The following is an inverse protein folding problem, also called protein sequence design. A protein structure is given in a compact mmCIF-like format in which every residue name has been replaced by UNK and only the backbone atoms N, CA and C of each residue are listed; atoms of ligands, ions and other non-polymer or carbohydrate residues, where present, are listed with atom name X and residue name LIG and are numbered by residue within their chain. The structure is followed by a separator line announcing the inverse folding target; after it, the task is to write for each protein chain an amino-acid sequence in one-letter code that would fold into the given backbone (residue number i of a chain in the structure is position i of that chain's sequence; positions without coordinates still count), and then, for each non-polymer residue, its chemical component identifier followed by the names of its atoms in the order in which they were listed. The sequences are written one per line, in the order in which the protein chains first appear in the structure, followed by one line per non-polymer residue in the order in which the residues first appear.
data_IF_925946290770
#
_entry.id   IF_925946290770
#
_cell.length_a   1.000
_cell.length_b   1.000
_cell.length_c   1.000
_cell.angle_alpha   90.00
_cell.angle_beta   90.00
_cell.angle_gamma   90.00
#
_symmetry.space_group_name_H-M   'P 1'
#
loop_
_entity.id
_entity.type
_entity.pdbx_description
1 polymer ?
#
# COMPACT_ATOMS: atom_id res chain seq x y z
N UNK A 1 7.29 28.87 -5.15
CA UNK A 1 6.62 27.96 -4.36
C UNK A 1 7.67 26.85 -5.06
N UNK A 2 7.53 25.66 -3.91
CA UNK A 2 8.64 24.43 -4.11
C UNK A 2 8.03 23.68 -4.79
N UNK A 3 8.37 23.10 -6.21
CA UNK A 3 7.30 22.05 -6.91
C UNK A 3 7.21 20.63 -5.70
N UNK A 4 5.95 20.45 -5.43
CA UNK A 4 5.65 18.94 -4.67
C UNK A 4 5.73 18.20 -6.07
N UNK A 5 7.23 17.42 -5.91
CA UNK A 5 7.60 16.60 -6.76
C UNK A 5 6.55 15.51 -6.21
N UNK A 6 5.80 14.87 -5.38
CA UNK A 6 5.16 14.28 -4.87
C UNK A 6 3.78 14.18 -3.96
N UNK A 7 2.67 13.59 -4.34
CA UNK A 7 1.66 14.13 -3.43
C UNK A 7 0.79 15.19 -4.28
N UNK A 8 0.52 15.74 -5.63
CA UNK A 8 0.44 16.55 -6.57
C UNK A 8 -1.27 16.41 -6.42
N UNK A 9 -1.84 15.33 -6.55
CA UNK A 9 -3.09 15.03 -6.10
C UNK A 9 -3.81 14.39 -4.65
N UNK A 10 -4.48 15.29 -4.09
CA UNK A 10 -5.30 14.53 -2.84
C UNK A 10 -5.03 13.21 -2.34
N UNK A 11 -5.10 12.53 -3.44
CA UNK A 11 -4.83 10.61 -3.44
C UNK A 11 -3.18 10.46 -3.24
N UNK A 12 -2.57 11.01 -3.54
CA UNK A 12 -0.81 10.83 -3.86
C UNK A 12 -0.52 11.52 -3.00
N UNK A 13 -1.47 12.57 -1.79
CA UNK A 13 -0.47 13.09 -0.77
C UNK A 13 -0.92 12.48 0.31
N UNK A 14 -1.72 11.22 0.20
CA UNK A 14 -2.37 10.47 1.85
C UNK A 14 -1.05 9.64 1.40
N UNK A 15 -0.56 9.12 0.38
CA UNK A 15 0.74 7.88 0.14
C UNK A 15 1.65 8.97 1.06
N UNK A 16 2.14 10.06 0.43
CA UNK A 16 3.14 11.35 0.90
C UNK A 16 3.00 11.17 2.52
N UNK A 17 1.25 10.93 2.67
CA UNK A 17 1.61 11.31 4.53
C UNK A 17 1.90 9.71 5.20
N UNK A 18 2.20 8.66 4.75
CA UNK A 18 2.60 7.13 5.73
C UNK A 18 4.02 7.55 5.55
N UNK A 19 4.89 8.27 4.90
CA UNK A 19 5.94 8.88 4.62
C UNK A 19 6.38 9.74 5.72
N UNK A 20 5.39 10.46 5.71
CA UNK A 20 6.23 12.27 6.38
C UNK A 20 4.49 12.33 7.01
N UNK A 21 4.24 11.67 8.29
CA UNK A 21 3.26 12.00 9.31
C UNK A 21 2.96 13.20 9.97
N UNK A 22 1.90 13.81 10.16
CA UNK A 22 1.97 15.19 10.60
C UNK A 22 1.83 14.78 12.00
N UNK A 23 2.06 14.31 12.88
CA UNK A 23 2.88 13.93 14.41
C UNK A 23 3.85 14.04 15.14
N UNK A 24 4.70 14.06 13.65
CA UNK A 24 6.49 14.18 13.92
C UNK A 24 6.87 15.15 14.60
N UNK A 25 7.18 14.96 15.81
CA UNK A 25 8.24 15.83 16.76
C UNK A 25 9.50 16.33 16.09
N UNK A 26 10.25 15.85 15.48
CA UNK A 26 11.40 15.94 14.99
C UNK A 26 11.84 15.51 13.15
N UNK A 27 12.64 16.21 12.19
CA UNK A 27 12.58 15.70 11.36
C UNK A 27 13.11 14.15 11.57
N UNK A 28 12.99 13.80 10.04
CA UNK A 28 12.89 11.59 9.93
C UNK A 28 14.51 12.38 9.03
N UNK A 29 15.76 11.99 9.44
CA UNK A 29 17.14 12.20 8.30
C UNK A 29 16.64 11.00 7.36
N UNK A 30 15.85 10.43 7.56
CA UNK A 30 15.97 9.56 6.11
C UNK A 30 15.18 9.77 4.96
N UNK A 31 14.16 10.80 5.33
CA UNK A 31 13.47 11.64 4.31
C UNK A 31 14.14 12.10 3.06
N UNK A 32 14.94 12.99 2.79
CA UNK A 32 15.64 13.12 2.01
C UNK A 32 16.19 12.31 0.96
N UNK A 33 16.87 11.20 1.83
CA UNK A 33 17.40 10.09 0.61
C UNK A 33 16.54 9.10 0.22
N UNK A 34 15.52 8.89 0.78
CA UNK A 34 14.02 8.07 0.01
C UNK A 34 13.58 8.82 -0.63
N UNK A 35 13.33 10.28 -0.86
CA UNK A 35 12.57 11.05 -1.79
C UNK A 35 13.65 10.91 -2.96
N UNK A 36 14.86 11.28 -2.60
CA UNK A 36 16.00 11.01 -3.80
C UNK A 36 15.94 9.23 -4.27
N UNK A 37 15.22 8.77 -3.58
CA UNK A 37 15.91 7.19 -4.30
C UNK A 37 14.34 6.83 -5.43
N UNK A 38 13.17 7.39 -4.53
CA UNK A 38 12.29 7.78 -5.38
C UNK A 38 12.03 8.06 -6.76
N UNK A 39 12.91 9.44 -6.48
CA UNK A 39 13.03 10.51 -7.48
C UNK A 39 13.52 9.98 -8.69
N UNK A 40 14.37 9.22 -8.68
CA UNK A 40 15.76 8.73 -9.39
C UNK A 40 15.06 7.35 -10.19
N UNK A 41 14.24 6.77 -9.67
CA UNK A 41 13.52 5.23 -10.90
C UNK A 41 14.37 4.33 -9.46
N UNK A 42 14.79 4.35 -8.61
CA UNK A 42 15.60 3.53 -7.72
C UNK A 42 14.24 2.22 -7.27
N UNK A 43 13.18 2.68 -7.55
CA UNK A 43 12.15 1.48 -6.93
C UNK A 43 11.46 0.88 -7.91
N UNK A 44 11.92 -0.46 -7.88
CA UNK A 44 10.75 -1.32 -8.92
C UNK A 44 9.81 -1.76 -8.50
N UNK A 45 8.83 -0.87 -8.38
CA UNK A 45 7.63 -1.93 -7.63
C UNK A 45 6.63 -2.57 -8.30
N UNK A 46 6.06 -3.77 -8.29
CA UNK A 46 5.07 -4.38 -8.54
C UNK A 46 4.21 -4.77 -7.96
N UNK A 47 3.00 -4.92 -8.21
CA UNK A 47 1.41 -5.05 -7.36
C UNK A 47 0.79 -6.20 -7.68
N UNK A 48 0.23 -6.77 -7.06
CA UNK A 48 -0.32 -8.32 -6.88
C UNK A 48 -1.80 -7.90 -5.75
N UNK A 49 -2.93 -7.92 -6.37
CA UNK A 49 -3.98 -7.45 -5.73
C UNK A 49 -3.39 -6.23 -4.32
N UNK A 50 -3.56 -6.48 -3.20
CA UNK A 50 -3.29 -5.59 -1.57
C UNK A 50 -2.25 -5.69 -1.38
N UNK A 51 -0.79 -6.04 -2.11
CA UNK A 51 0.22 -6.41 -1.75
C UNK A 51 1.38 -5.42 -2.97
N UNK A 52 1.69 -4.77 -2.32
CA UNK A 52 3.20 -3.99 -2.91
C UNK A 52 4.42 -4.76 -2.29
N UNK A 53 5.04 -5.32 -3.57
CA UNK A 53 6.94 -6.08 -3.61
C UNK A 53 7.49 -5.22 -4.43
N UNK A 54 8.19 -4.33 -3.63
CA UNK A 54 9.02 -3.48 -4.26
C UNK A 54 10.61 -3.63 -4.06
N UNK A 55 11.56 -3.73 -5.47
CA UNK A 55 13.01 -3.87 -5.60
C UNK A 55 13.79 -2.49 -5.32
N UNK A 56 14.74 -2.05 -4.03
CA UNK A 56 15.36 -1.28 -4.69
C UNK A 56 16.78 -1.80 -3.99
N UNK A 57 17.19 -0.98 -5.39
CA UNK A 57 19.04 -1.42 -5.60
C UNK A 57 19.84 -0.01 -5.21
N UNK A 58 20.60 -0.45 -3.92
CA UNK A 58 21.71 0.61 -3.68
C UNK A 58 23.06 -0.01 -3.87
N UNK A 59 24.09 0.71 -4.57
CA UNK A 59 25.43 0.06 -5.27
C UNK A 59 24.96 -1.86 -5.41
N UNK A 60 26.16 -2.51 -5.00
CA UNK A 60 25.87 -3.67 -4.63
C UNK A 60 24.89 -4.83 -3.80
N UNK A 61 24.25 -3.77 -2.81
CA UNK A 61 22.63 -4.66 -2.31
C UNK A 61 21.63 -4.17 -2.67
N UNK A 62 20.70 -5.09 -2.83
CA UNK A 62 19.46 -5.14 -3.06
C UNK A 62 18.56 -5.35 -1.75
N UNK A 63 17.24 -4.40 -1.77
CA UNK A 63 16.49 -5.00 -0.62
C UNK A 63 15.17 -5.01 -1.44
N UNK A 64 14.50 -5.87 -0.86
CA UNK A 64 13.29 -6.32 -1.05
C UNK A 64 12.27 -5.75 0.38
N UNK A 65 11.20 -4.62 -0.15
CA UNK A 65 10.01 -4.50 0.50
C UNK A 65 8.61 -5.11 0.38
N UNK A 66 7.77 -5.70 1.10
CA UNK A 66 6.48 -6.08 0.91
C UNK A 66 5.47 -5.25 2.03
N UNK A 67 5.19 -4.64 0.83
CA UNK A 67 3.91 -3.50 2.21
C UNK A 67 2.08 -4.35 1.49
N UNK A 68 1.60 -4.87 2.31
CA UNK A 68 -0.03 -5.07 2.54
C UNK A 68 -0.88 -4.16 3.21
N UNK A 69 -1.62 -3.96 2.22
CA UNK A 69 -3.10 -2.54 2.46
C UNK A 69 -3.77 -3.48 2.86
N UNK A 70 -4.49 -2.58 4.16
CA UNK A 70 -5.85 -3.33 4.74
C UNK A 70 -6.64 -3.30 3.70
N UNK A 71 -7.72 -4.27 3.45
CA UNK A 71 -8.66 -3.82 2.28
C UNK A 71 -10.23 -3.03 2.77
N UNK A 72 -10.87 -2.18 2.19
CA UNK A 72 -11.93 -1.66 2.25
C UNK A 72 -12.61 -2.40 2.44
N UNK A 73 -13.31 -2.00 3.55
CA UNK A 73 -14.65 -2.69 3.89
C UNK A 73 -16.23 -2.59 2.91
N UNK A 74 -16.76 -3.80 3.05
CA UNK A 74 -17.72 -3.63 1.59
C UNK A 74 -18.95 -2.24 1.47
N UNK A 75 -19.24 -2.08 2.74
CA UNK A 75 -19.58 -1.03 3.07
C UNK A 75 -19.19 0.45 2.74
N UNK A 76 -17.44 0.63 3.08
CA UNK A 76 -17.15 1.87 2.43
C UNK A 76 -17.38 0.97 0.88
N UNK A 77 -16.37 0.31 0.30
CA UNK A 77 -16.98 0.35 -1.29
C UNK A 77 -18.03 0.54 -1.78
N UNK A 78 -19.18 0.02 -1.13
CA UNK A 78 -20.53 -0.13 -2.11
C UNK A 78 -20.66 1.95 -1.93
N UNK A 79 -20.73 2.73 -0.44
CA UNK A 79 -20.86 4.12 -0.16
C UNK A 79 -19.39 4.52 -1.39
N UNK A 80 -18.47 4.18 -1.37
CA UNK A 80 -17.51 4.79 -2.55
C UNK A 80 -18.32 4.90 -3.88
N UNK A 81 -18.41 3.69 -4.16
CA UNK A 81 -19.15 3.39 -5.45
C UNK A 81 -20.15 3.99 -6.03
N UNK A 82 -20.54 5.02 -4.92
CA UNK A 82 -21.88 5.89 -5.11
C UNK A 82 -20.95 7.61 -5.12
N UNK A 83 -20.18 7.62 -4.93
CA UNK A 83 -18.95 8.70 -5.15
C UNK A 83 -18.50 8.74 -6.51
N UNK A 84 -17.86 7.38 -6.50
CA UNK A 84 -17.09 7.62 -8.06
C UNK A 84 -17.70 6.65 -9.05
N UNK A 85 -18.81 6.45 -8.99
CA UNK A 85 -19.31 5.41 -9.94
C UNK A 85 -18.41 3.84 -9.92
N UNK A 86 -19.25 3.44 -10.65
CA UNK A 86 -18.69 1.66 -11.09
C UNK A 86 -17.41 1.10 -11.14
N UNK A 87 -17.25 2.18 -12.61
CA UNK A 87 -16.17 2.17 -12.67
C UNK A 87 -15.25 3.45 -13.18
N UNK A 88 -14.58 4.13 -12.43
CA UNK A 88 -14.11 5.35 -12.50
C UNK A 88 -13.11 5.39 -13.42
N UNK A 89 -13.39 6.21 -14.69
CA UNK A 89 -11.90 6.13 -15.41
C UNK A 89 -11.22 7.22 -14.81
N UNK A 90 -11.91 8.03 -13.91
CA UNK A 90 -10.74 9.39 -13.71
C UNK A 90 -11.69 9.55 -12.13
N UNK A 91 -10.29 9.50 -11.11
CA UNK A 91 -10.88 10.49 -9.84
C UNK A 91 -10.41 11.54 -9.77
N UNK A 92 -11.06 12.48 -9.08
CA UNK A 92 -10.90 14.07 -8.94
C UNK A 92 -10.22 14.04 -7.40
N UNK A 93 -10.02 15.37 -7.18
CA UNK A 93 -9.75 15.52 -5.31
C UNK A 93 -10.92 15.81 -5.03
N UNK A 94 -12.20 16.31 -5.87
CA UNK A 94 -13.72 16.80 -5.37
C UNK A 94 -14.41 15.31 -4.89
N UNK A 95 -13.94 14.37 -5.66
CA UNK A 95 -14.07 12.91 -5.27
C UNK A 95 -13.75 12.49 -3.88
N UNK A 96 -12.55 12.46 -3.96
CA UNK A 96 -11.61 12.52 -2.45
C UNK A 96 -12.05 12.99 -1.31
N UNK A 97 -12.55 14.49 -1.59
CA UNK A 97 -13.18 15.34 -0.52
C UNK A 97 -14.81 14.89 -0.20
N UNK A 98 -15.13 14.34 -1.13
CA UNK A 98 -16.96 14.07 -0.84
C UNK A 98 -16.41 12.78 -0.17
N UNK A 99 -15.50 11.86 -0.59
CA UNK A 99 -15.61 10.61 -0.05
C UNK A 99 -15.00 11.01 1.79
N UNK A 100 -14.22 11.70 2.03
CA UNK A 100 -13.79 12.37 3.28
C UNK A 100 -14.70 12.82 3.71
N UNK A 101 -15.92 13.63 3.49
CA UNK A 101 -16.90 13.96 4.00
C UNK A 101 -18.13 13.47 4.80
N UNK A 102 -18.06 12.02 3.64
CA UNK A 102 -18.87 11.03 4.02
C UNK A 102 -18.39 9.94 4.77
N UNK A 103 -17.14 10.37 5.89
CA UNK A 103 -16.39 9.53 6.64
C UNK A 103 -15.87 8.04 5.97
N UNK A 104 -15.29 7.87 4.61
CA UNK A 104 -15.51 6.71 4.11
C UNK A 104 -13.76 6.57 4.32
N UNK A 105 -13.09 5.87 4.46
CA UNK A 105 -11.38 4.94 4.65
C UNK A 105 -10.85 5.42 3.16
N UNK A 106 -10.71 6.78 2.28
CA UNK A 106 -10.09 6.13 1.02
C UNK A 106 -8.80 6.72 1.22
N UNK A 107 -8.11 6.60 2.45
CA UNK A 107 -6.35 6.87 2.30
C UNK A 107 -5.98 5.34 2.88
N UNK A 108 -4.87 4.96 2.48
CA UNK A 108 -4.43 3.72 2.16
C UNK A 108 -4.11 3.53 3.84
N UNK A 109 -4.88 2.20 4.44
CA UNK A 109 -4.33 1.95 6.00
C UNK A 109 -3.23 0.52 5.45
N UNK A 110 -2.18 0.30 6.39
CA UNK A 110 -1.27 -0.60 6.23
C UNK A 110 -1.84 -2.00 7.41
N UNK A 111 -1.59 -3.00 6.25
CA UNK A 111 -1.97 -3.90 7.60
C UNK A 111 -0.69 -4.56 8.02
N UNK A 112 1.06 -4.63 6.85
CA UNK A 112 1.56 -5.35 7.09
C UNK A 112 2.72 -4.74 6.29
N UNK A 113 3.74 -4.59 7.04
CA UNK A 113 5.09 -4.02 6.35
C UNK A 113 6.48 -4.68 6.61
N UNK A 114 7.01 -5.56 5.79
CA UNK A 114 8.45 -6.03 5.73
C UNK A 114 9.16 -5.20 4.97
N UNK A 115 10.52 -5.54 5.28
CA UNK A 115 11.66 -5.11 4.56
C UNK A 115 12.80 -6.11 4.64
N UNK A 116 13.66 -6.56 3.56
CA UNK A 116 15.02 -7.44 3.85
C UNK A 116 16.15 -6.88 4.41
N UNK A 117 16.41 -5.46 4.26
CA UNK A 117 17.38 -4.71 4.93
C UNK A 117 17.71 -5.29 6.16
N UNK A 118 18.73 -4.91 6.49
CA UNK A 118 19.55 -4.78 7.90
C UNK A 118 18.99 -4.26 8.84
N UNK A 119 18.04 -2.80 8.61
CA UNK A 119 17.64 -2.14 9.41
C UNK A 119 16.52 -3.07 10.32
N UNK A 120 15.56 -3.90 9.47
CA UNK A 120 14.36 -4.41 10.21
C UNK A 120 13.78 -3.63 10.88
N UNK A 121 13.09 -2.16 10.00
CA UNK A 121 12.46 -1.78 10.78
C UNK A 121 11.16 -1.14 9.91
N UNK A 122 9.18 -0.69 10.25
CA UNK A 122 8.97 -0.64 9.24
C UNK A 122 9.33 0.67 8.58
N UNK A 123 10.24 1.32 8.91
CA UNK A 123 10.08 2.84 8.96
C UNK A 123 12.06 2.91 8.06
N UNK A 124 12.41 2.03 7.52
CA UNK A 124 13.37 1.66 6.85
C UNK A 124 13.28 2.89 5.47
N UNK A 125 14.78 3.30 5.02
CA UNK A 125 14.67 4.34 4.01
C UNK A 125 14.47 3.62 2.90
N UNK A 126 14.12 2.29 2.42
CA UNK A 126 13.65 1.41 1.28
C UNK A 126 12.07 1.63 1.40
N UNK A 127 11.24 1.27 2.86
CA UNK A 127 10.38 1.27 2.84
C UNK A 127 9.08 2.84 2.32
N UNK A 128 10.26 4.15 3.14
CA UNK A 128 9.49 5.39 2.54
C UNK A 128 9.78 5.63 1.30
N UNK A 129 10.50 4.86 0.35
CA UNK A 129 11.14 5.10 -0.74
C UNK A 129 10.18 4.46 -1.56
N UNK A 130 9.47 3.51 -1.08
CA UNK A 130 8.72 2.71 -1.63
C UNK A 130 7.08 3.41 -1.61
N UNK A 131 6.93 4.37 -0.63
CA UNK A 131 5.82 5.49 -0.28
C UNK A 131 5.86 6.22 -1.20
N UNK A 132 6.79 7.02 -1.60
CA UNK A 132 7.37 8.10 -2.70
C UNK A 132 6.82 7.88 -4.09
N UNK A 133 7.67 6.58 -4.19
CA UNK A 133 7.25 6.15 -5.86
C UNK A 133 5.84 5.74 -6.10
N UNK A 134 4.98 4.79 -4.29
CA UNK A 134 3.80 4.61 -4.99
C UNK A 134 3.13 6.15 -4.82
N UNK A 135 3.44 6.86 -4.25
CA UNK A 135 2.58 8.41 -4.24
C UNK A 135 3.09 9.45 -5.65
N UNK A 136 3.59 8.89 -6.76
CA UNK A 136 4.38 9.10 -7.85
C UNK A 136 3.30 8.53 -8.70
N UNK A 137 3.23 6.99 -8.53
CA UNK A 137 2.26 6.26 -9.50
C UNK A 137 0.92 6.52 -9.44
N UNK A 138 0.42 6.89 -7.67
CA UNK A 138 -0.87 7.26 -7.55
C UNK A 138 -1.48 8.83 -8.22
N UNK A 139 -0.54 9.47 -8.03
CA UNK A 139 -0.65 11.09 -8.66
C UNK A 139 -0.85 10.89 -10.15
N UNK A 140 0.11 9.66 -10.74
CA UNK A 140 -0.23 9.90 -12.27
C UNK A 140 -1.68 9.09 -12.62
N UNK A 141 -1.74 7.78 -11.93
CA UNK A 141 -3.25 7.36 -11.74
C UNK A 141 -4.13 7.02 -10.71
N UNK A 142 -4.89 7.49 -9.80
CA UNK A 142 -5.54 7.49 -9.00
C UNK A 142 -6.14 6.82 -8.24
N UNK A 143 -6.94 5.73 -9.47
CA UNK A 143 -6.86 4.51 -9.03
C UNK A 143 -6.91 3.45 -8.27
N UNK A 144 -5.18 3.62 -8.85
CA UNK A 144 -4.44 2.46 -8.28
C UNK A 144 -4.72 2.57 -6.59
N UNK A 145 -4.68 4.04 -6.15
CA UNK A 145 -5.01 3.66 -4.26
C UNK A 145 -5.49 2.91 -4.17
N UNK A 146 -7.37 2.95 -4.73
CA UNK A 146 -8.38 2.33 -4.27
C UNK A 146 -7.93 1.20 -4.95
N UNK A 147 -7.21 0.28 -6.28
CA UNK A 147 -7.01 -0.80 -6.67
C UNK A 147 -6.17 -1.69 -5.44
N UNK A 148 -5.54 -1.10 -4.96
CA UNK A 148 -4.63 -1.43 -3.57
C UNK A 148 -5.40 -1.77 -2.51
N UNK A 149 -6.17 -1.19 -2.03
CA UNK A 149 -7.06 -1.09 -1.06
C UNK A 149 -8.32 -1.99 -1.23
N UNK A 150 -8.43 -2.80 -2.80
CA UNK A 150 -9.34 -4.14 -3.03
C UNK A 150 -10.75 -3.29 -3.09
N UNK A 151 -10.78 -2.22 -4.06
CA UNK A 151 -11.92 -2.23 -4.47
C UNK A 151 -12.58 -2.44 -5.89
N UNK A 152 -11.81 -2.77 -6.61
CA UNK A 152 -12.40 -3.56 -7.78
C UNK A 152 -12.20 -5.22 -7.57
N UNK A 153 -12.08 -5.97 -6.31
CA UNK A 153 -11.63 -7.39 -5.94
C UNK A 153 -12.55 -7.55 -4.36
N UNK A 154 -14.04 -7.18 -4.51
CA UNK A 154 -14.79 -6.80 -3.70
C UNK A 154 -14.69 -9.18 -2.56
N UNK A 155 -14.17 -9.52 -3.51
CA UNK A 155 -14.10 -11.22 -3.23
C UNK A 155 -12.90 -11.25 -1.93
N UNK A 156 -12.66 -10.50 -0.98
CA UNK A 156 -10.96 -10.53 -0.42
C UNK A 156 -12.16 -9.63 1.31
N UNK A 157 -13.39 -9.40 0.88
CA UNK A 157 -13.42 -8.35 2.28
C UNK A 157 -14.36 -9.32 3.50
N UNK A 158 -13.69 -10.29 4.09
CA UNK A 158 -13.69 -10.79 5.31
C UNK A 158 -13.38 -10.11 6.44
N UNK A 159 -13.66 -9.28 6.62
CA UNK A 159 -13.36 -8.61 8.13
C UNK A 159 -12.83 -9.92 9.31
N UNK A 160 -11.99 -10.04 10.03
CA UNK A 160 -12.39 -11.14 11.27
C UNK A 160 -13.58 -10.34 12.43
N UNK A 161 -14.70 -11.15 11.94
CA UNK A 161 -15.33 -10.19 12.64
C UNK A 161 -17.38 -10.30 12.36
N UNK A 162 -17.25 -10.78 11.79
CA UNK A 162 -18.66 -10.88 11.12
C UNK A 162 -18.96 -11.94 10.21
N UNK A 163 -19.07 -13.45 10.22
CA UNK A 163 -20.11 -14.37 9.95
C UNK A 163 -19.63 -16.06 10.61
N UNK A 164 -20.19 -16.92 11.13
CA UNK A 164 -19.82 -18.41 11.28
C UNK A 164 -19.89 -18.55 10.45
N UNK A 165 -19.12 -18.93 9.17
CA UNK A 165 -18.67 -19.23 7.94
C UNK A 165 -17.74 -20.30 8.47
N UNK A 166 -17.50 -21.32 7.72
CA UNK A 166 -16.35 -22.60 7.43
C UNK A 166 -15.01 -21.69 7.31
N UNK A 167 -13.88 -21.61 8.29
CA UNK A 167 -12.75 -21.27 7.61
C UNK A 167 -11.61 -21.79 6.70
N UNK A 168 -12.13 -20.51 5.74
CA UNK A 168 -11.66 -20.36 4.48
C UNK A 168 -9.83 -20.85 4.69
N UNK A 169 -9.51 -21.49 3.51
CA UNK A 169 -8.38 -21.97 3.83
C UNK A 169 -7.22 -21.33 3.55
N UNK A 170 -6.32 -21.26 4.53
CA UNK A 170 -5.24 -19.90 4.29
C UNK A 170 -4.32 -19.98 2.88
N UNK A 171 -4.01 -19.21 2.11
CA UNK A 171 -3.87 -19.28 0.77
C UNK A 171 -2.19 -19.32 0.99
N UNK A 172 -1.62 -19.71 2.42
CA UNK A 172 0.29 -19.63 2.65
C UNK A 172 -0.20 -21.20 3.78
N UNK A 173 0.54 -21.78 3.35
CA UNK A 173 0.68 -23.10 4.53
C UNK A 173 1.87 -22.91 4.99
N UNK A 174 1.67 -22.98 6.66
CA UNK A 174 2.50 -22.24 7.75
C UNK A 174 3.37 -23.39 7.45
N UNK A 175 5.08 -23.13 7.64
CA UNK A 175 6.29 -24.13 7.14
C UNK A 175 6.14 -24.82 8.22
N UNK A 176 5.77 -25.11 9.23
CA UNK A 176 5.48 -26.14 10.89
C UNK A 176 5.04 -27.33 10.52
N UNK A 177 3.75 -26.75 9.11
CA UNK A 177 2.39 -27.42 8.99
C UNK A 177 3.47 -28.52 7.92
N UNK A 178 4.34 -28.19 6.91
CA UNK A 178 4.42 -29.07 5.83
C UNK A 178 5.69 -30.11 6.74
N UNK A 179 5.09 -31.75 6.58
CA UNK A 179 5.52 -32.65 6.81
C UNK A 179 7.07 -32.92 5.64
N UNK A 180 8.49 -33.14 5.52
CA UNK A 180 9.19 -32.83 4.77
C UNK A 180 9.28 -34.44 3.94
N UNK A 181 8.81 -35.62 5.12
CA UNK A 181 9.22 -37.07 4.87
C UNK A 181 7.72 -37.43 3.67
N UNK A 182 6.78 -36.57 3.65
CA UNK A 182 5.84 -36.55 2.61
C UNK A 182 5.99 -36.54 0.99
N UNK A 183 7.33 -35.95 0.86
CA UNK A 183 8.03 -35.08 -0.28
C UNK A 183 9.23 -36.03 -0.98
N UNK A 184 10.24 -37.23 -0.10
CA UNK A 184 11.38 -37.81 -0.29
C UNK A 184 10.96 -39.03 0.42
N UNK A 185 10.36 -39.73 -1.06
CA UNK A 185 10.39 -41.07 -0.76
C UNK A 185 11.65 -41.77 -0.93
N UNK A 186 11.96 -42.77 0.30
CA UNK A 186 13.23 -43.52 0.66
C UNK A 186 13.35 -45.03 -0.75
#
# INVERSE_FOLDING_TARGET
MADNEFGYTTWGMDWVRLAEPLRQTRPDPLLPRARSIARNDGVHAVTEGRIVRAQIHRGGQASVTHIELTPLARTAVTALTGIVGVEPTLLTDEMHAAARAADIPVAPELAAIDCSCSARTARCVHVLATFYDLARRVDEDPRLSLDLQGFDHPDHGAAPGDSGGAPETPRWIPLNTLDPAMFFEV
#
